data_IF_335604769436
#
_entry.id   IF_335604769436
#
_cell.length_a   1.000
_cell.length_b   1.000
_cell.length_c   1.000
_cell.angle_alpha   90.00
_cell.angle_beta   90.00
_cell.angle_gamma   90.00
#
_symmetry.space_group_name_H-M   'P 1'
#
loop_
_entity.id
_entity.type
_entity.pdbx_description
1 polymer ?
#
# COMPACT_ATOMS: atom_id res chain seq x y z
N UNK A 1 -11.67 5.47 0.00
CA UNK A 1 -11.80 4.53 0.52
C UNK A 1 -11.29 4.71 1.82
N UNK A 2 -11.80 4.11 2.72
CA UNK A 2 -11.85 3.94 4.52
C UNK A 2 -10.51 2.73 4.29
N UNK A 3 -10.09 2.50 5.77
CA UNK A 3 -9.19 1.82 6.50
C UNK A 3 -9.87 1.04 6.75
N UNK A 4 -11.15 0.41 7.14
CA UNK A 4 -11.34 -1.21 7.19
C UNK A 4 -11.45 -1.49 5.97
N UNK A 5 -12.43 -0.67 4.56
CA UNK A 5 -12.35 -1.38 3.26
C UNK A 5 -10.75 -2.15 2.41
N UNK A 6 -9.84 -1.36 3.28
CA UNK A 6 -8.50 -1.58 2.97
C UNK A 6 -8.09 -2.85 3.79
N UNK A 7 -8.06 -3.39 5.09
CA UNK A 7 -7.98 -4.49 5.71
C UNK A 7 -8.94 -5.14 5.37
N UNK A 8 -10.24 -5.45 5.13
CA UNK A 8 -10.88 -6.30 4.54
C UNK A 8 -10.43 -6.81 3.30
N UNK A 9 -10.38 -5.62 2.53
CA UNK A 9 -9.82 -6.41 1.15
C UNK A 9 -8.94 -7.71 0.92
N UNK A 10 -9.54 -8.32 -0.21
CA UNK A 10 -9.01 -9.59 -0.68
C UNK A 10 -7.61 -9.61 -1.71
N UNK A 11 -6.51 -10.02 -2.06
CA UNK A 11 -6.04 -9.78 -3.09
C UNK A 11 -6.98 -10.20 -4.53
N UNK A 12 -6.23 -9.85 -5.38
CA UNK A 12 -7.73 -9.88 -6.55
C UNK A 12 -7.40 -8.58 -7.50
N UNK A 13 -8.19 -8.61 -8.49
CA UNK A 13 -8.05 -7.58 -9.61
C UNK A 13 -7.92 -6.13 -9.33
N UNK A 14 -9.00 -5.69 -8.17
CA UNK A 14 -9.21 -4.66 -7.83
C UNK A 14 -7.74 -4.49 -6.92
N UNK A 15 -7.84 -4.96 -5.97
CA UNK A 15 -6.27 -4.68 -4.97
C UNK A 15 -5.42 -4.47 -5.77
N UNK A 16 -5.01 -5.19 -7.28
CA UNK A 16 -3.78 -5.23 -7.81
C UNK A 16 -3.91 -3.45 -8.55
N UNK A 17 -5.16 -3.22 -9.01
CA UNK A 17 -5.47 -1.98 -9.80
C UNK A 17 -5.16 -0.95 -8.57
N UNK A 18 -5.41 -0.96 -7.43
CA UNK A 18 -5.44 -0.08 -6.56
C UNK A 18 -3.89 0.26 -6.07
N UNK A 19 -3.11 -1.27 -5.86
CA UNK A 19 -1.45 -0.83 -5.79
C UNK A 19 -1.21 -0.40 -6.73
N UNK A 20 -1.43 -1.01 -7.94
CA UNK A 20 -0.61 0.51 -9.23
C UNK A 20 -0.85 1.51 -9.45
N UNK A 21 -2.53 1.72 -9.67
CA UNK A 21 -2.55 3.77 -9.10
C UNK A 21 -2.25 4.54 -8.50
N UNK A 22 -2.39 3.75 -7.00
CA UNK A 22 -2.25 4.23 -5.91
C UNK A 22 -0.83 4.45 -5.36
N UNK A 23 -0.42 3.32 -5.08
CA UNK A 23 1.31 3.12 -4.58
C UNK A 23 2.10 3.12 -5.89
N UNK A 24 2.19 2.78 -6.88
CA UNK A 24 3.06 2.93 -7.88
C UNK A 24 2.84 3.91 -9.06
N UNK A 25 1.79 4.63 -9.15
CA UNK A 25 1.80 5.80 -9.69
C UNK A 25 1.27 4.98 -11.29
N UNK A 26 1.06 4.24 -11.56
CA UNK A 26 1.50 3.41 -12.91
C UNK A 26 -0.36 3.26 -13.26
N UNK A 27 -0.75 4.04 -14.55
CA UNK A 27 -1.98 4.07 -15.16
C UNK A 27 -2.27 2.56 -15.68
N UNK A 28 -2.75 1.72 -15.63
CA UNK A 28 -2.94 0.69 -16.42
C UNK A 28 -3.61 0.71 -17.96
N UNK A 29 -3.37 0.43 -18.69
CA UNK A 29 -3.63 0.39 -19.97
C UNK A 29 -4.63 -0.27 -20.35
N UNK A 30 -6.39 0.19 -20.23
CA UNK A 30 -7.12 -1.11 -20.19
C UNK A 30 -7.23 -1.54 -21.45
N UNK A 31 -6.67 -1.28 -22.40
CA UNK A 31 -6.27 -2.08 -23.49
C UNK A 31 -5.53 -3.62 -24.15
N UNK A 32 -4.52 -3.58 -23.14
CA UNK A 32 -3.31 -4.13 -23.33
C UNK A 32 -2.85 -5.11 -21.90
N UNK A 33 -3.68 -4.54 -20.79
CA UNK A 33 -2.91 -5.19 -19.27
C UNK A 33 -3.20 -6.54 -18.70
N UNK A 34 -4.00 -7.42 -19.48
CA UNK A 34 -3.67 -8.40 -18.57
C UNK A 34 -2.31 -9.04 -18.29
N UNK A 35 -1.29 -8.41 -18.57
CA UNK A 35 -0.48 -8.92 -17.93
C UNK A 35 0.21 -7.72 -17.35
N UNK A 36 -0.29 -6.64 -17.21
CA UNK A 36 -0.16 -5.73 -15.64
C UNK A 36 -0.50 -5.58 -14.55
N UNK A 37 -1.57 -6.07 -14.53
CA UNK A 37 -2.06 -7.04 -13.75
C UNK A 37 -1.29 -8.41 -12.80
N UNK A 38 -0.14 -8.05 -13.29
CA UNK A 38 0.63 -9.06 -12.36
C UNK A 38 -0.12 -9.30 -11.34
N UNK A 39 0.01 -10.74 -10.85
CA UNK A 39 -0.69 -11.43 -9.43
C UNK A 39 0.58 -10.85 -8.63
N UNK A 40 -0.19 -9.63 -7.94
CA UNK A 40 1.07 -9.12 -6.88
C UNK A 40 1.41 -10.39 -6.02
N UNK A 41 0.40 -10.89 -5.56
CA UNK A 41 0.19 -11.93 -4.65
C UNK A 41 1.32 -12.99 -4.52
N UNK A 42 1.96 -12.95 -5.98
CA UNK A 42 2.74 -13.83 -6.42
C UNK A 42 3.88 -13.54 -6.94
N UNK A 43 4.43 -12.54 -6.89
CA UNK A 43 5.85 -11.24 -7.22
C UNK A 43 6.57 -11.11 -6.19
N UNK A 44 7.52 -11.72 -5.38
CA UNK A 44 8.08 -10.99 -4.40
C UNK A 44 8.84 -10.00 -4.33
N UNK A 45 9.20 -9.69 -6.05
CA UNK A 45 9.72 -8.57 -6.34
C UNK A 45 8.85 -6.92 -5.97
N UNK A 46 7.84 -7.54 -6.23
CA UNK A 46 6.80 -6.22 -5.74
C UNK A 46 6.89 -5.66 -4.80
N UNK A 47 7.29 -6.25 -2.97
CA UNK A 47 7.47 -5.93 -2.12
C UNK A 47 8.81 -4.83 -2.23
N UNK A 48 9.67 -4.82 -2.99
CA UNK A 48 10.84 -3.78 -2.58
C UNK A 48 10.31 -2.67 -3.51
N UNK A 49 9.49 -2.97 -4.62
CA UNK A 49 9.34 -2.06 -5.23
C UNK A 49 8.00 -1.31 -4.84
N UNK A 50 7.60 -1.13 -3.88
CA UNK A 50 6.33 -0.65 -3.03
C UNK A 50 6.85 0.13 -1.91
N UNK A 51 8.41 -0.94 -1.44
CA UNK A 51 8.90 -0.19 -0.42
C UNK A 51 9.94 1.05 -0.78
N UNK A 52 10.17 0.91 -2.05
CA UNK A 52 11.18 1.90 -3.05
C UNK A 52 10.40 3.14 -2.96
N UNK A 53 9.12 2.80 -3.44
CA UNK A 53 8.49 4.12 -4.06
C UNK A 53 7.50 4.86 -2.76
N UNK A 54 7.63 4.12 -1.69
CA UNK A 54 6.83 4.93 -0.23
C UNK A 54 8.19 5.64 0.52
N UNK A 55 9.30 5.17 0.30
CA UNK A 55 10.89 5.39 0.45
C UNK A 55 10.69 6.99 -0.25
N UNK A 56 10.98 6.96 -1.41
CA UNK A 56 10.77 8.54 -2.12
C UNK A 56 9.43 9.34 -1.54
N UNK A 57 8.53 8.99 -1.32
CA UNK A 57 7.55 9.75 0.08
C UNK A 57 7.96 9.85 1.06
N UNK A 58 8.68 9.93 1.89
CA UNK A 58 9.36 9.94 3.23
C UNK A 58 8.06 8.78 3.87
N UNK A 59 8.32 7.53 3.78
CA UNK A 59 8.50 6.62 4.67
C UNK A 59 9.03 5.75 4.94
N UNK A 60 9.54 5.38 6.16
CA UNK A 60 9.95 4.45 7.15
C UNK A 60 9.20 3.11 7.18
N UNK A 61 9.84 1.95 6.54
CA UNK A 61 9.35 0.55 6.71
C UNK A 61 9.55 -0.20 7.75
N UNK A 62 8.62 -1.27 8.73
CA UNK A 62 9.55 -2.26 9.41
C UNK A 62 8.56 -3.44 9.12
N UNK A 63 9.51 -4.61 8.58
CA UNK A 63 8.27 -5.65 7.96
C UNK A 63 8.60 -6.57 9.47
N UNK A 64 7.38 -7.55 10.15
CA UNK A 64 7.81 -8.40 11.19
C UNK A 64 7.10 -10.08 10.20
N UNK A 65 7.78 -10.72 10.72
CA UNK A 65 7.34 -11.88 10.48
C UNK A 65 6.88 -12.86 11.85
N UNK A 66 5.53 -12.50 12.31
CA UNK A 66 4.91 -12.70 13.66
C UNK A 66 5.12 -14.10 13.63
N UNK A 67 4.55 -15.15 12.29
CA UNK A 67 4.72 -16.61 12.82
C UNK A 67 4.73 -17.05 11.18
N UNK A 68 4.88 -17.90 10.99
CA UNK A 68 4.73 -18.90 9.28
C UNK A 68 3.79 -18.67 9.04
N UNK A 69 2.85 -17.96 8.98
CA UNK A 69 1.24 -18.20 8.43
C UNK A 69 0.68 -16.30 9.16
N UNK A 70 1.37 -15.56 9.64
CA UNK A 70 0.62 -14.44 9.62
C UNK A 70 2.74 -13.11 9.80
N UNK A 71 2.71 -12.49 8.71
CA UNK A 71 3.25 -11.30 8.98
C UNK A 71 2.35 -9.22 8.72
N UNK A 72 3.38 -8.84 9.30
CA UNK A 72 3.56 -7.33 9.89
C UNK A 72 3.75 -6.45 8.88
N UNK A 73 3.20 -5.35 8.46
CA UNK A 73 4.21 -4.31 8.26
C UNK A 73 3.60 -3.23 8.43
N UNK A 74 4.73 -2.03 8.66
CA UNK A 74 4.10 -0.77 9.17
C UNK A 74 4.86 0.27 8.43
N UNK A 75 4.35 1.13 7.96
CA UNK A 75 4.92 2.04 7.14
C UNK A 75 4.81 3.44 8.20
N UNK A 76 5.66 4.18 8.80
CA UNK A 76 6.00 5.01 9.17
C UNK A 76 6.23 6.88 8.45
N UNK A 77 4.90 7.86 8.44
CA UNK A 77 4.97 8.59 7.97
C UNK A 77 6.24 10.00 8.45
N UNK A 78 7.77 10.17 8.06
CA UNK A 78 7.75 11.31 8.08
C UNK A 78 7.25 12.87 8.16
N UNK A 79 6.24 12.28 7.44
CA UNK A 79 6.24 14.22 7.60
C UNK A 79 4.04 14.23 8.23
N UNK A 80 3.47 13.14 8.37
CA UNK A 80 2.38 13.33 9.07
C UNK A 80 2.75 12.67 10.70
N UNK A 81 3.97 12.20 11.02
CA UNK A 81 4.28 10.80 12.42
C UNK A 81 2.88 10.46 12.26
N UNK A 82 2.24 9.64 11.38
CA UNK A 82 1.27 8.57 11.70
C UNK A 82 2.32 7.66 11.26
N UNK A 83 1.81 6.25 11.65
CA UNK A 83 1.75 4.72 11.78
C UNK A 83 0.69 4.23 10.73
N UNK A 84 1.29 3.04 9.62
CA UNK A 84 0.18 2.18 9.25
C UNK A 84 0.08 0.82 8.98
N UNK A 85 -0.10 0.55 9.11
CA UNK A 85 -0.06 -1.03 10.15
C UNK A 85 -0.90 -2.38 9.59
N UNK A 86 -0.62 -3.14 8.67
CA UNK A 86 -1.23 -4.20 8.23
C UNK A 86 -0.58 -5.32 8.99
N UNK A 87 -1.97 -6.76 8.76
CA UNK A 87 -1.91 -8.06 9.28
C UNK A 87 -2.50 -8.49 8.51
N UNK A 88 -1.63 -9.46 7.71
CA UNK A 88 -2.03 -10.50 6.50
C UNK A 88 -0.78 -12.22 6.90
N UNK A 89 -1.76 -13.13 6.31
CA UNK A 89 -0.99 -14.35 6.01
C UNK A 89 0.07 -14.51 5.46
N UNK A 90 -0.26 -13.44 4.47
CA UNK A 90 0.93 -13.50 3.24
C UNK A 90 1.45 -12.26 3.31
N UNK A 91 3.10 -11.97 3.52
CA UNK A 91 3.87 -11.09 3.30
C UNK A 91 3.26 -10.13 2.12
N UNK A 92 3.22 -10.26 1.14
CA UNK A 92 3.17 -9.46 0.17
C UNK A 92 1.48 -8.86 0.50
N UNK A 93 0.57 -9.33 0.85
CA UNK A 93 -0.53 -8.89 1.27
C UNK A 93 -0.57 -8.00 2.49
N UNK A 94 0.69 -8.31 3.66
CA UNK A 94 0.42 -7.48 4.68
C UNK A 94 1.37 -6.15 4.32
N UNK A 95 2.08 -6.27 3.28
CA UNK A 95 3.14 -4.89 2.70
C UNK A 95 2.15 -4.09 1.75
N UNK A 96 1.44 -5.05 0.47
CA UNK A 96 0.68 -3.95 0.06
C UNK A 96 -0.62 -3.16 0.78
N UNK A 97 -1.44 -3.95 1.73
CA UNK A 97 -1.84 -3.08 2.62
C UNK A 97 -1.73 -2.16 3.03
N UNK A 98 -0.24 -2.84 4.20
CA UNK A 98 0.16 -1.22 5.06
C UNK A 98 0.21 -0.08 3.94
N UNK A 99 0.79 -0.32 2.54
CA UNK A 99 0.90 0.83 1.58
C UNK A 99 -0.26 1.38 1.34
N UNK A 100 -1.30 1.02 0.92
CA UNK A 100 -2.73 1.53 0.61
C UNK A 100 -2.68 2.35 1.38
N UNK A 101 -2.80 1.46 3.36
CA UNK A 101 -3.46 2.50 4.36
C UNK A 101 -2.51 3.90 4.22
N UNK A 102 -1.18 4.07 4.05
CA UNK A 102 0.11 5.24 3.89
C UNK A 102 -0.56 6.03 3.08
N UNK A 103 -0.96 5.63 1.57
CA UNK A 103 -1.14 6.30 0.59
C UNK A 103 -2.90 7.11 0.81
N UNK A 104 -3.74 6.60 1.31
CA UNK A 104 -4.94 6.66 1.34
C UNK A 104 -5.10 7.90 2.62
N UNK A 105 -4.46 7.41 3.92
CA UNK A 105 -4.06 7.94 4.92
C UNK A 105 -3.57 9.60 4.83
N UNK A 106 -2.09 9.29 4.00
CA UNK A 106 -1.83 11.09 3.96
C UNK A 106 -2.77 11.64 2.78
N UNK A 107 -3.05 11.27 1.78
CA UNK A 107 -4.25 12.03 1.03
C UNK A 107 -5.10 12.97 1.83
N UNK A 108 -5.60 12.32 2.92
CA UNK A 108 -6.40 13.02 3.98
C UNK A 108 -5.93 13.61 4.73
N UNK A 109 -4.28 13.47 5.36
CA UNK A 109 -3.78 14.38 5.83
C UNK A 109 -3.36 15.53 5.34
N UNK A 110 -3.22 15.27 3.76
CA UNK A 110 -3.02 16.83 2.49
C UNK A 110 -4.60 17.74 2.88
N UNK A 111 -5.65 16.88 2.40
CA UNK A 111 -6.68 17.61 2.75
C UNK A 111 -6.93 18.33 3.68
N UNK A 112 -6.97 17.71 4.77
CA UNK A 112 -6.94 18.63 5.97
C UNK A 112 -6.65 20.06 6.29
N UNK A 113 -4.89 20.02 5.73
CA UNK A 113 -4.06 20.42 6.29
C UNK A 113 -4.49 21.68 5.04
N UNK A 114 -4.61 22.06 3.62
CA UNK A 114 -5.66 22.80 2.31
C UNK A 114 -6.52 22.94 3.03
N UNK A 115 -7.37 22.76 3.50
CA UNK A 115 -8.72 23.49 4.17
C UNK A 115 -8.49 23.92 5.39
N UNK A 116 -7.29 23.74 6.31
CA UNK A 116 -7.09 24.72 7.19
C UNK A 116 -6.71 26.00 7.06
N UNK A 117 -5.90 26.21 6.01
CA UNK A 117 -5.19 27.42 5.12
C UNK A 117 -5.98 28.27 4.36
N UNK A 118 -7.75 27.69 4.03
CA UNK A 118 -8.40 28.68 3.21
C UNK A 118 -9.27 29.08 4.41
#
# INVERSE_FOLDING_TARGET
MNKQDILNMKPGREFNLLISQKVLGITPDERKDDNILRDFSSDPSIIMTIINKLAERNFKYTITNINKYEHSCIFDSMKSHKRYIAHADNLIEAVCKAALLAVFGEEEYEKKIRAQEQ
#
